data_IF_380546485573
#
_entry.id   IF_380546485573
#
_cell.length_a   1.000
_cell.length_b   1.000
_cell.length_c   1.000
_cell.angle_alpha   90.00
_cell.angle_beta   90.00
_cell.angle_gamma   90.00
#
_symmetry.space_group_name_H-M   'P 1'
#
loop_
_entity.id
_entity.type
_entity.pdbx_description
1 polymer ?
#
# COMPACT_ATOMS: atom_id res chain seq x y z
N UNK A 1 12.17 57.91 52.93
CA UNK A 1 12.61 57.96 51.61
C UNK A 1 13.35 56.65 51.05
N UNK A 2 12.58 55.43 50.62
CA UNK A 2 12.77 54.68 49.99
C UNK A 2 11.85 54.63 48.74
N UNK A 3 12.06 54.28 47.17
CA UNK A 3 11.99 54.56 46.18
C UNK A 3 11.27 53.02 45.42
N UNK A 4 9.93 52.87 45.59
CA UNK A 4 9.21 51.74 44.32
C UNK A 4 10.05 52.02 43.25
N UNK A 5 10.10 50.70 42.79
CA UNK A 5 10.69 49.94 41.14
C UNK A 5 9.84 49.09 40.97
N UNK A 6 8.75 49.28 39.52
CA UNK A 6 8.63 48.41 39.35
C UNK A 6 8.71 47.74 38.71
N UNK A 7 9.21 46.25 38.87
CA UNK A 7 9.48 45.08 37.54
C UNK A 7 8.83 44.78 36.72
N UNK A 8 8.90 45.52 35.63
CA UNK A 8 7.74 44.83 34.36
C UNK A 8 8.23 43.57 33.89
N UNK A 9 7.34 42.32 34.02
CA UNK A 9 7.78 40.89 33.98
C UNK A 9 6.91 41.15 32.31
N UNK A 10 8.33 40.88 31.44
CA UNK A 10 8.32 40.97 30.10
C UNK A 10 8.11 39.40 29.52
N UNK A 11 6.54 39.60 29.22
CA UNK A 11 5.61 37.88 29.10
C UNK A 11 5.98 37.78 27.10
N UNK A 12 7.06 37.00 27.52
CA UNK A 12 6.89 36.28 25.93
C UNK A 12 6.94 35.17 25.56
N UNK A 13 5.98 35.19 24.47
CA UNK A 13 4.93 34.18 23.98
C UNK A 13 5.66 33.41 22.72
N UNK A 14 6.36 32.26 23.41
CA UNK A 14 6.95 31.55 22.32
C UNK A 14 5.60 30.91 22.10
N UNK A 15 5.18 30.96 20.62
CA UNK A 15 4.32 30.37 19.78
C UNK A 15 5.39 29.13 19.40
N UNK A 16 4.89 27.95 19.87
CA UNK A 16 5.37 26.96 19.49
C UNK A 16 4.07 26.46 18.64
N UNK A 17 4.27 26.40 17.29
CA UNK A 17 3.96 26.28 16.16
C UNK A 17 4.05 24.57 16.31
N UNK A 18 3.40 23.94 16.68
CA UNK A 18 3.32 22.39 16.63
C UNK A 18 3.00 22.00 15.14
N UNK A 19 4.09 21.03 14.08
CA UNK A 19 4.39 20.63 13.28
C UNK A 19 2.78 20.09 12.78
N UNK A 20 2.25 21.32 11.85
CA UNK A 20 0.68 20.75 11.75
C UNK A 20 1.02 19.47 11.02
N UNK A 21 0.13 18.55 11.38
CA UNK A 21 0.23 17.00 10.96
C UNK A 21 -0.29 17.13 9.68
N UNK A 22 0.30 16.58 8.39
CA UNK A 22 -0.27 16.64 7.01
C UNK A 22 -1.35 15.43 7.65
N UNK A 23 -2.90 15.61 7.22
CA UNK A 23 -3.86 15.10 7.31
C UNK A 23 -4.02 13.89 6.27
N UNK A 24 -3.71 12.72 6.83
CA UNK A 24 -3.75 11.68 6.15
C UNK A 24 -3.22 10.38 5.22
N UNK A 25 -1.47 11.25 5.30
CA UNK A 25 -0.12 10.29 4.84
C UNK A 25 -0.43 8.51 5.22
N UNK A 26 -0.92 7.79 4.32
CA UNK A 26 -1.21 6.38 4.30
C UNK A 26 -0.04 5.54 4.94
N UNK A 27 0.26 4.86 6.11
CA UNK A 27 1.28 4.67 6.97
C UNK A 27 2.46 4.24 6.30
N UNK A 28 3.39 3.95 6.13
CA UNK A 28 4.21 3.29 5.23
C UNK A 28 4.93 1.93 6.43
N UNK A 29 4.97 0.79 5.82
CA UNK A 29 5.74 -0.43 6.43
C UNK A 29 6.68 -0.07 7.07
N UNK A 30 7.27 -1.44 8.37
CA UNK A 30 8.58 -1.07 8.90
C UNK A 30 9.23 -1.32 7.64
N UNK A 31 11.34 -0.67 7.81
CA UNK A 31 11.94 -0.87 6.81
C UNK A 31 12.73 -2.30 7.02
N UNK A 32 12.73 -3.18 6.21
CA UNK A 32 13.56 -4.36 5.82
C UNK A 32 14.34 -4.07 4.84
N UNK A 33 15.41 -4.32 4.57
CA UNK A 33 17.04 -4.00 4.49
C UNK A 33 16.75 -3.58 3.03
N UNK A 34 16.30 -2.07 3.99
CA UNK A 34 16.58 -0.39 3.26
C UNK A 34 15.37 -0.27 2.08
N UNK A 35 14.37 -1.30 2.49
CA UNK A 35 13.15 -0.75 1.38
C UNK A 35 11.71 -0.51 2.76
N UNK A 36 10.81 -0.22 2.02
CA UNK A 36 9.33 0.19 2.61
C UNK A 36 8.55 0.19 2.00
N UNK A 37 7.38 -0.39 2.13
CA UNK A 37 6.42 0.47 1.18
C UNK A 37 5.05 0.40 1.98
N UNK A 38 3.75 0.99 0.83
CA UNK A 38 2.32 0.88 1.37
C UNK A 38 1.80 0.19 0.45
N UNK A 39 0.27 0.72 0.84
CA UNK A 39 -0.93 -0.12 -0.16
C UNK A 39 -1.95 1.16 -0.76
N UNK A 40 -2.18 1.70 -1.63
CA UNK A 40 -3.10 2.79 -1.61
C UNK A 40 -4.46 1.59 -3.03
N UNK A 41 -5.40 1.76 -1.99
CA UNK A 41 -6.63 1.27 -3.05
C UNK A 41 -8.10 2.53 -3.62
N UNK A 42 -7.74 2.61 -5.11
CA UNK A 42 -8.49 3.28 -5.76
C UNK A 42 -9.83 2.95 -6.77
N UNK A 43 -10.90 3.80 -6.83
CA UNK A 43 -11.92 3.33 -7.95
C UNK A 43 -11.40 3.29 -8.70
N UNK A 44 -11.60 3.05 -9.97
CA UNK A 44 -10.54 2.97 -11.45
C UNK A 44 -11.57 3.36 -12.41
N UNK A 45 -12.69 2.70 -12.31
CA UNK A 45 -13.84 2.74 -13.18
C UNK A 45 -15.19 1.84 -12.65
N UNK A 46 -16.50 2.46 -12.88
CA UNK A 46 -17.73 1.62 -13.39
C UNK A 46 -17.99 1.07 -14.15
N UNK A 47 -18.38 -0.37 -14.27
CA UNK A 47 -19.26 -0.65 -15.32
C UNK A 47 -20.05 -1.96 -14.60
N UNK A 48 -21.04 -2.15 -15.35
CA UNK A 48 -22.07 -2.14 -15.18
C UNK A 48 -22.93 -1.90 -13.84
N UNK A 49 -22.71 -0.63 -12.85
CA UNK A 49 -23.07 -0.38 -11.71
C UNK A 49 -21.64 -0.66 -10.80
N UNK A 50 -21.30 -1.82 -11.03
CA UNK A 50 -20.18 -1.71 -10.09
C UNK A 50 -18.67 -1.72 -10.28
N UNK A 51 -18.10 -0.40 -8.96
CA UNK A 51 -16.74 0.15 -9.22
C UNK A 51 -15.90 -0.90 -9.32
N UNK A 52 -14.89 -0.87 -9.49
CA UNK A 52 -13.80 -1.23 -9.91
C UNK A 52 -12.47 -1.06 -9.45
N UNK A 53 -12.02 -1.55 -8.64
CA UNK A 53 -10.79 -1.20 -7.89
C UNK A 53 -9.70 -1.45 -8.12
N UNK A 54 -8.70 -0.38 -8.10
CA UNK A 54 -7.28 -0.94 -8.56
C UNK A 54 -6.30 -0.67 -7.15
N UNK A 55 -5.35 -1.74 -6.45
CA UNK A 55 -4.50 -1.65 -6.00
C UNK A 55 -3.35 -1.20 -6.28
N UNK A 56 -2.85 -0.19 -5.53
CA UNK A 56 -1.53 0.34 -5.91
C UNK A 56 -0.09 0.47 -4.84
N UNK A 57 0.97 -0.14 -5.22
CA UNK A 57 1.52 -0.42 -3.97
C UNK A 57 2.93 0.48 -4.57
N UNK A 58 3.22 1.45 -3.38
CA UNK A 58 4.52 2.06 -3.56
C UNK A 58 5.97 1.54 -2.41
N UNK A 59 6.55 1.81 -3.28
CA UNK A 59 7.86 1.08 -2.91
C UNK A 59 8.70 2.44 -2.83
N UNK A 60 9.44 2.06 -1.74
CA UNK A 60 10.99 3.15 -1.22
C UNK A 60 11.82 2.90 -0.74
N UNK A 61 13.15 3.28 -1.52
CA UNK A 61 14.65 2.86 -1.30
C UNK A 61 15.19 3.96 -0.27
N UNK A 62 15.42 2.92 0.77
CA UNK A 62 16.18 4.19 1.96
C UNK A 62 17.20 3.95 2.42
N UNK A 63 17.89 2.53 1.46
CA UNK A 63 19.63 2.01 1.57
C UNK A 63 20.63 3.40 1.35
N UNK A 64 21.14 3.52 2.31
CA UNK A 64 22.27 4.87 2.43
C UNK A 64 23.44 4.40 1.62
N UNK A 65 23.45 3.80 0.44
CA UNK A 65 24.06 3.86 -0.26
C UNK A 65 24.00 3.95 -2.07
N UNK A 66 24.50 5.20 -2.93
CA UNK A 66 24.13 5.80 -3.97
C UNK A 66 24.38 4.51 -5.09
N UNK A 67 24.24 3.29 -4.77
CA UNK A 67 23.97 2.32 -5.88
C UNK A 67 22.41 2.30 -5.39
N UNK A 68 21.90 1.88 -6.80
CA UNK A 68 20.35 2.01 -7.06
C UNK A 68 20.43 0.62 -6.78
N UNK A 69 19.08 0.01 -6.05
CA UNK A 69 18.43 -1.25 -5.38
C UNK A 69 17.58 -1.64 -6.28
N UNK A 70 17.43 -3.33 -6.80
CA UNK A 70 16.93 -3.49 -7.72
C UNK A 70 15.93 -4.44 -7.15
N UNK A 71 14.61 -5.11 -7.44
CA UNK A 71 13.77 -5.88 -7.36
C UNK A 71 13.46 -6.73 -8.21
N UNK A 72 13.81 -8.05 -8.40
CA UNK A 72 13.04 -8.53 -9.11
C UNK A 72 11.61 -8.92 -8.90
N UNK A 73 10.80 -8.42 -9.67
CA UNK A 73 9.11 -7.49 -9.41
C UNK A 73 8.42 -9.17 -9.90
N UNK A 74 7.58 -10.44 -8.88
CA UNK A 74 7.26 -11.04 -9.49
C UNK A 74 5.77 -11.40 -9.06
N UNK A 75 4.02 -11.00 -9.16
CA UNK A 75 2.90 -11.22 -8.64
C UNK A 75 3.07 -12.00 -7.70
N UNK A 76 3.27 -13.50 -7.61
CA UNK A 76 2.81 -14.48 -6.75
C UNK A 76 4.03 -14.25 -5.54
N UNK A 77 4.89 -12.76 -5.55
CA UNK A 77 5.31 -12.24 -4.08
C UNK A 77 4.84 -11.49 -3.47
N UNK A 78 3.36 -11.25 -3.84
CA UNK A 78 2.53 -10.37 -3.18
C UNK A 78 1.22 -11.16 -2.84
N UNK A 79 1.42 -11.60 -1.43
CA UNK A 79 0.32 -12.12 -0.89
C UNK A 79 -0.84 -10.94 -0.34
N UNK A 80 -2.07 -11.21 -0.91
CA UNK A 80 -3.36 -10.45 -0.12
C UNK A 80 -4.21 -10.68 0.22
N UNK A 81 -5.20 -10.03 1.49
CA UNK A 81 -6.35 -10.71 1.79
C UNK A 81 -7.13 -9.27 2.01
N UNK A 82 -8.68 -9.37 2.36
CA UNK A 82 -9.36 -8.38 2.45
C UNK A 82 -10.06 -8.73 3.83
N UNK A 83 -10.21 -8.09 5.26
CA UNK A 83 -10.47 -8.62 6.51
C UNK A 83 -11.64 -7.52 6.73
N UNK A 84 -12.51 -7.23 7.38
CA UNK A 84 -13.54 -6.33 8.15
C UNK A 84 -12.83 -5.78 9.20
N UNK A 85 -13.23 -5.11 10.26
CA UNK A 85 -12.87 -4.58 10.95
C UNK A 85 -12.57 -4.98 12.29
N UNK A 86 -12.82 -6.14 12.53
CA UNK A 86 -13.27 -7.53 13.16
C UNK A 86 -11.90 -7.89 13.16
N UNK A 87 -11.35 -8.23 11.61
CA UNK A 87 -10.33 -9.19 11.07
C UNK A 87 -10.49 -10.30 10.67
N UNK A 88 -11.88 -10.05 10.46
CA UNK A 88 -12.12 -11.57 9.60
C UNK A 88 -12.08 -11.30 8.14
N UNK A 89 -11.90 -12.21 7.55
CA UNK A 89 -11.23 -12.53 5.90
C UNK A 89 -12.85 -12.67 5.33
N UNK A 90 -12.65 -11.89 4.51
CA UNK A 90 -13.55 -12.01 3.54
C UNK A 90 -13.79 -13.08 2.53
N UNK A 91 -14.46 -14.11 1.74
CA UNK A 91 -14.52 -14.87 1.22
C UNK A 91 -14.26 -14.60 -0.47
N UNK A 92 -13.36 -15.30 -1.08
CA UNK A 92 -12.38 -14.90 -2.34
C UNK A 92 -14.06 -15.35 -3.24
N UNK A 93 -14.10 -14.79 -4.23
CA UNK A 93 -15.14 -14.82 -5.67
C UNK A 93 -15.07 -16.21 -5.73
N UNK A 94 -15.57 -17.00 -6.81
CA UNK A 94 -15.60 -18.18 -7.37
C UNK A 94 -15.32 -17.91 -8.91
N UNK A 95 -14.32 -18.12 -8.98
CA UNK A 95 -14.04 -17.11 -10.61
C UNK A 95 -13.86 -18.28 -11.85
N UNK A 96 -14.73 -18.89 -12.14
CA UNK A 96 -14.63 -20.49 -13.09
C UNK A 96 -14.55 -19.66 -14.93
N UNK A 97 -14.34 -18.41 -15.12
CA UNK A 97 -13.92 -18.14 -16.48
C UNK A 97 -13.07 -16.71 -16.11
N UNK A 98 -11.89 -17.07 -16.51
CA UNK A 98 -10.46 -15.84 -16.40
C UNK A 98 -10.28 -14.97 -18.03
N UNK A 99 -10.24 -14.37 -18.27
CA UNK A 99 -9.60 -13.66 -19.67
C UNK A 99 -8.84 -12.23 -19.56
N UNK A 100 -8.16 -12.34 -18.35
CA UNK A 100 -7.21 -11.59 -17.97
C UNK A 100 -5.46 -12.07 -18.35
N UNK A 101 -4.90 -11.26 -18.66
CA UNK A 101 -3.16 -11.46 -19.12
C UNK A 101 -2.34 -11.97 -18.05
N UNK A 102 -1.01 -12.48 -18.51
CA UNK A 102 -0.18 -12.79 -17.62
C UNK A 102 0.00 -12.62 -16.58
N UNK A 103 0.86 -13.27 -15.16
CA UNK A 103 1.19 -12.08 -13.97
C UNK A 103 2.30 -11.53 -14.60
N UNK A 104 2.60 -10.20 -13.54
CA UNK A 104 3.77 -9.31 -14.23
C UNK A 104 4.82 -10.16 -13.49
N UNK A 105 6.24 -10.23 -14.19
CA UNK A 105 7.84 -10.48 -13.79
C UNK A 105 8.36 -9.71 -14.42
N UNK A 106 8.48 -8.60 -13.80
CA UNK A 106 9.96 -7.45 -13.92
C UNK A 106 10.59 -6.75 -13.20
N UNK A 107 11.63 -6.32 -13.74
CA UNK A 107 13.01 -6.28 -12.70
C UNK A 107 12.92 -4.46 -12.47
N UNK A 108 12.49 -3.94 -11.08
CA UNK A 108 12.12 -2.90 -10.88
C UNK A 108 13.23 -1.93 -10.37
N UNK A 109 14.16 -0.79 -10.80
CA UNK A 109 15.63 -0.35 -10.73
C UNK A 109 14.87 0.83 -9.56
N UNK A 110 14.97 0.68 -8.46
CA UNK A 110 15.22 2.20 -7.26
C UNK A 110 16.21 2.90 -7.68
N UNK A 111 16.55 4.13 -7.79
CA UNK A 111 17.69 4.77 -7.10
C UNK A 111 17.79 5.11 -5.63
N UNK A 112 18.83 5.24 -4.98
CA UNK A 112 19.14 5.69 -3.56
C UNK A 112 17.74 7.18 -3.25
N UNK A 113 16.66 7.22 -2.20
CA UNK A 113 15.73 8.00 -2.03
C UNK A 113 15.15 8.46 -2.23
N UNK A 114 14.60 7.50 -3.22
CA UNK A 114 13.16 7.08 -4.29
C UNK A 114 12.11 6.12 -4.03
N UNK A 115 10.93 6.64 -4.53
CA UNK A 115 9.80 5.71 -4.40
C UNK A 115 9.48 5.42 -5.82
N UNK A 116 8.38 4.18 -6.08
CA UNK A 116 8.08 3.80 -6.91
C UNK A 116 7.21 3.31 -6.97
N UNK A 117 5.61 4.10 -7.53
CA UNK A 117 4.54 3.48 -7.14
C UNK A 117 3.62 2.72 -8.66
N UNK A 118 3.37 1.40 -8.12
CA UNK A 118 2.37 1.10 -9.36
C UNK A 118 1.71 -0.04 -9.34
N UNK A 119 0.83 -0.48 -10.19
CA UNK A 119 -0.73 -0.88 -10.05
C UNK A 119 -0.41 -2.30 -10.06
N UNK A 120 -0.78 -2.96 -8.95
CA UNK A 120 -0.46 -4.48 -8.58
C UNK A 120 -1.99 -5.12 -8.75
N UNK A 121 -3.13 -4.67 -9.16
CA UNK A 121 -4.30 -5.37 -9.55
C UNK A 121 -4.35 -5.87 -10.80
N UNK A 122 -4.53 -7.08 -11.18
CA UNK A 122 -5.31 -7.78 -12.38
C UNK A 122 -6.43 -7.31 -12.93
N UNK A 123 -6.79 -7.49 -14.19
CA UNK A 123 -8.50 -7.87 -14.81
C UNK A 123 -8.35 -8.73 -15.24
N UNK A 124 -9.50 -9.53 -15.32
CA UNK A 124 -9.81 -10.51 -15.85
C UNK A 124 -11.23 -11.81 -15.75
N UNK A 125 -11.47 -11.12 -14.42
CA UNK A 125 -12.86 -11.69 -13.95
C UNK A 125 -13.79 -10.89 -14.70
N UNK A 126 -15.28 -11.69 -14.85
CA UNK A 126 -16.25 -11.06 -15.30
C UNK A 126 -17.14 -10.05 -14.42
N UNK A 127 -17.51 -9.20 -14.53
CA UNK A 127 -17.41 -7.94 -13.67
C UNK A 127 -19.27 -7.84 -13.26
N UNK A 128 -19.77 -7.98 -11.90
CA UNK A 128 -21.13 -8.46 -11.73
C UNK A 128 -21.56 -7.36 -11.61
N UNK A 129 -22.98 -7.29 -11.68
CA UNK A 129 -24.20 -6.34 -11.92
C UNK A 129 -24.14 -5.92 -10.66
N UNK A 130 -24.43 -4.44 -10.27
CA UNK A 130 -24.40 -3.40 -8.91
C UNK A 130 -23.72 -4.04 -8.11
N UNK A 131 -22.54 -4.66 -7.72
CA UNK A 131 -22.09 -4.91 -6.76
C UNK A 131 -21.24 -3.42 -6.34
N UNK A 132 -21.15 -3.75 -4.79
CA UNK A 132 -20.49 -2.40 -4.19
C UNK A 132 -19.05 -2.18 -4.82
N UNK A 133 -18.22 -3.26 -4.83
CA UNK A 133 -17.09 -3.11 -5.22
C UNK A 133 -16.30 -4.42 -6.05
N UNK A 134 -15.69 -4.32 -6.62
CA UNK A 134 -14.88 -5.84 -7.58
C UNK A 134 -13.38 -5.23 -7.15
N UNK A 135 -12.29 -6.22 -6.64
CA UNK A 135 -11.07 -6.24 -6.21
C UNK A 135 -10.66 -7.56 -7.11
N UNK A 136 -9.61 -7.19 -8.01
CA UNK A 136 -9.07 -8.30 -9.23
C UNK A 136 -7.55 -8.46 -8.84
N UNK A 137 -6.83 -9.53 -8.08
CA UNK A 137 -5.50 -9.85 -8.42
C UNK A 137 -5.06 -10.89 -9.10
N UNK A 138 -6.04 -11.49 -9.65
CA UNK A 138 -6.00 -12.74 -10.47
C UNK A 138 -6.69 -13.91 -10.02
N UNK A 139 -7.07 -15.10 -11.34
CA UNK A 139 -8.08 -15.99 -11.11
C UNK A 139 -7.97 -16.89 -9.46
N UNK A 140 -7.13 -16.94 -8.42
CA UNK A 140 -7.26 -17.10 -7.48
C UNK A 140 -7.67 -16.45 -6.57
N UNK A 141 -7.71 -15.08 -6.56
CA UNK A 141 -7.58 -13.49 -5.76
C UNK A 141 -8.76 -12.49 -5.96
N UNK A 142 -9.71 -12.68 -6.72
CA UNK A 142 -11.22 -12.33 -6.42
C UNK A 142 -11.92 -12.01 -5.90
N UNK A 143 -12.18 -10.58 -5.36
CA UNK A 143 -13.20 -10.05 -4.13
C UNK A 143 -14.71 -9.37 -4.80
N UNK A 144 -15.59 -9.69 -4.94
CA UNK A 144 -16.58 -8.94 -4.90
C UNK A 144 -17.61 -8.57 -3.56
N UNK A 145 -17.53 -7.20 -3.32
CA UNK A 145 -18.38 -6.75 -2.38
C UNK A 145 -20.10 -6.47 -2.79
N UNK A 146 -20.80 -7.02 -2.07
CA UNK A 146 -21.90 -6.98 -2.48
C UNK A 146 -22.87 -5.89 -2.11
N UNK A 147 -23.50 -5.90 -3.01
CA UNK A 147 -24.83 -4.94 -3.10
C UNK A 147 -25.23 -4.67 -1.73
N UNK A 148 -25.43 -3.39 -1.14
CA UNK A 148 -25.75 -2.76 0.29
C UNK A 148 -24.91 -3.68 1.84
N UNK A 149 -24.01 -3.98 1.41
CA UNK A 149 -22.92 -4.67 2.21
C UNK A 149 -22.20 -3.18 2.66
N UNK A 150 -21.96 -2.59 3.88
CA UNK A 150 -22.02 -1.39 4.54
C UNK A 150 -20.75 -1.60 4.97
N UNK A 151 -20.31 -3.13 4.67
CA UNK A 151 -19.07 -3.49 6.13
C UNK A 151 -17.88 -2.52 5.63
N UNK A 152 -16.58 -1.73 6.73
CA UNK A 152 -15.91 -1.60 6.48
C UNK A 152 -14.66 -2.66 6.32
N UNK A 153 -14.53 -2.66 4.58
CA UNK A 153 -13.62 -3.33 4.82
C UNK A 153 -11.99 -2.89 4.51
N UNK A 154 -10.78 -3.54 4.87
CA UNK A 154 -9.54 -3.46 4.96
C UNK A 154 -8.68 -4.31 3.52
N UNK A 155 -7.95 -3.81 2.71
CA UNK A 155 -7.23 -4.70 2.45
C UNK A 155 -5.48 -4.65 3.23
N UNK A 156 -5.19 -5.96 3.63
CA UNK A 156 -3.92 -6.38 3.90
C UNK A 156 -3.04 -6.87 3.17
N UNK A 157 -1.46 -6.60 3.03
CA UNK A 157 -0.81 -7.22 1.94
C UNK A 157 0.65 -7.48 2.15
N UNK A 158 1.23 -8.52 1.62
CA UNK A 158 2.27 -8.83 2.81
C UNK A 158 3.11 -8.68 1.12
N UNK A 159 4.37 -8.64 0.88
CA UNK A 159 5.74 -8.78 -0.15
C UNK A 159 6.03 -9.77 0.45
N UNK A 160 6.60 -10.88 0.11
CA UNK A 160 7.75 -11.56 0.05
C UNK A 160 9.02 -12.07 -0.97
N UNK A 161 9.71 -11.32 -1.16
CA UNK A 161 10.86 -11.61 -2.01
C UNK A 161 11.88 -12.80 -1.93
N UNK A 162 12.03 -14.14 -2.12
CA UNK A 162 12.82 -14.86 -2.06
C UNK A 162 14.49 -14.23 -1.93
N UNK A 163 15.42 -14.52 -1.29
CA UNK A 163 17.00 -14.43 -1.78
C UNK A 163 17.00 -15.37 -2.57
N UNK A 164 17.86 -14.87 -3.76
CA UNK A 164 18.55 -15.98 -4.85
C UNK A 164 19.68 -16.34 -4.72
N UNK A 165 20.41 -17.35 -4.87
CA UNK A 165 21.82 -17.75 -4.82
C UNK A 165 23.04 -16.61 -5.71
N UNK A 166 22.28 -16.56 -6.96
CA UNK A 166 22.33 -15.98 -8.31
C UNK A 166 22.91 -14.78 -7.91
N UNK A 167 22.28 -13.95 -7.80
CA UNK A 167 21.92 -12.14 -7.11
C UNK A 167 23.77 -11.87 -6.43
N UNK A 168 24.70 -12.80 -6.98
CA UNK A 168 26.15 -12.52 -6.33
C UNK A 168 26.10 -10.40 -6.85
N UNK A 169 26.04 -10.13 -6.03
CA UNK A 169 26.19 -7.98 -6.49
C UNK A 169 25.97 -7.29 -5.21
N UNK A 170 24.95 -8.14 -4.02
CA UNK A 170 24.17 -7.11 -3.17
C UNK A 170 23.18 -5.77 -3.58
N UNK A 171 22.99 -5.70 -5.04
CA UNK A 171 21.82 -4.70 -5.86
C UNK A 171 20.87 -5.31 -5.91
N UNK A 172 20.05 -6.66 -5.83
CA UNK A 172 18.76 -7.10 -5.29
C UNK A 172 18.36 -7.47 -3.72
N UNK A 173 17.32 -6.81 -3.56
CA UNK A 173 16.69 -6.52 -2.72
C UNK A 173 16.04 -8.15 -2.15
N UNK A 174 15.21 -8.21 -1.21
CA UNK A 174 15.32 -9.95 -0.44
C UNK A 174 14.24 -9.07 0.78
N UNK A 175 13.47 -9.83 0.66
CA UNK A 175 13.33 -10.27 2.30
C UNK A 175 11.75 -9.95 2.16
N UNK A 176 10.96 -9.90 3.46
CA UNK A 176 9.38 -9.43 3.82
C UNK A 176 8.80 -8.35 4.14
N UNK A 177 7.89 -7.68 3.88
CA UNK A 177 7.74 -6.57 3.87
C UNK A 177 5.68 -6.68 4.36
N UNK A 178 5.44 -6.63 5.50
CA UNK A 178 4.32 -6.83 6.35
C UNK A 178 3.62 -4.76 5.96
N UNK A 179 2.83 -5.09 4.74
CA UNK A 179 2.28 -3.56 4.52
C UNK A 179 1.09 -3.04 5.13
N UNK A 180 0.86 -1.95 5.64
CA UNK A 180 -0.05 -1.54 6.29
C UNK A 180 -1.47 -1.62 6.01
N UNK A 181 -2.39 -2.34 6.76
CA UNK A 181 -3.70 -2.47 6.17
C UNK A 181 -4.26 -1.09 5.60
N UNK A 182 -5.11 -0.96 4.50
CA UNK A 182 -5.84 -0.32 3.83
C UNK A 182 -7.06 -0.18 3.69
N UNK A 183 -8.07 0.58 3.77
CA UNK A 183 -9.69 0.67 3.19
C UNK A 183 -9.97 0.95 2.58
N UNK A 184 -10.74 -0.32 1.94
CA UNK A 184 -11.48 -0.18 0.88
C UNK A 184 -12.90 0.89 0.51
N UNK A 185 -12.66 1.18 -0.11
CA UNK A 185 -13.42 2.85 -0.40
C UNK A 185 -14.93 2.24 -0.80
#
# INVERSE_FOLDING_TARGET
>A
MHRFVPLFALLIVSSLTAPQARADEEPWSDTVNGFRGRMEVRVKDNLNGTPILNAYLTLENLVDIVNPQQIHWDSNYLSVRIVDADGQELERAQVFVYSGGRRQNVDLTLPYDSSLTFNVSQRGCGIPNDARALLDFGPENVWIIAAGDNTPYFLEATISVPEKKEHRGGYHWHGTLKLPAVRIP
#
